data_IF_950233061630
#
_entry.id   IF_950233061630
#
_cell.length_a   1.000
_cell.length_b   1.000
_cell.length_c   1.000
_cell.angle_alpha   90.00
_cell.angle_beta   90.00
_cell.angle_gamma   90.00
#
_symmetry.space_group_name_H-M   'P 1'
#
loop_
_entity.id
_entity.type
_entity.pdbx_description
1 polymer ?
#
# COMPACT_ATOMS: atom_id res chain seq x y z
N UNK A 1 -20.13 -42.50 26.79
CA UNK A 1 -21.05 -41.29 26.97
C UNK A 1 -20.69 -40.67 26.19
N UNK A 2 -20.87 -40.28 24.98
CA UNK A 2 -19.59 -39.38 24.43
C UNK A 2 -20.21 -38.08 24.52
N UNK A 3 -19.58 -37.36 25.04
CA UNK A 3 -19.78 -35.80 25.76
C UNK A 3 -20.02 -34.79 24.45
N UNK A 4 -21.42 -34.57 24.14
CA UNK A 4 -21.86 -33.94 23.17
C UNK A 4 -21.17 -32.55 23.58
N UNK A 5 -20.77 -32.19 24.32
CA UNK A 5 -20.12 -30.35 24.95
C UNK A 5 -18.80 -30.51 23.87
N UNK A 6 -17.81 -31.67 24.45
CA UNK A 6 -16.86 -31.66 23.79
C UNK A 6 -16.39 -31.85 22.61
N UNK A 7 -17.40 -32.83 22.02
CA UNK A 7 -17.71 -32.54 20.50
C UNK A 7 -17.53 -31.15 19.79
N UNK A 8 -18.67 -30.16 20.32
CA UNK A 8 -19.34 -29.08 19.53
C UNK A 8 -17.85 -28.09 19.98
N UNK A 9 -17.10 -27.98 20.88
CA UNK A 9 -16.27 -27.14 21.64
C UNK A 9 -14.90 -27.77 20.72
N UNK A 10 -14.87 -28.94 20.43
CA UNK A 10 -13.81 -29.24 19.23
C UNK A 10 -14.14 -28.32 17.51
N UNK A 11 -15.54 -28.82 16.76
CA UNK A 11 -16.13 -28.42 16.09
C UNK A 11 -15.24 -26.60 15.87
N UNK A 12 -16.01 -26.47 17.22
CA UNK A 12 -16.13 -24.45 16.95
C UNK A 12 -14.32 -24.30 16.73
N UNK A 13 -13.92 -24.88 17.60
CA UNK A 13 -12.36 -24.55 17.50
C UNK A 13 -11.37 -24.70 15.71
N UNK A 14 -12.24 -25.86 15.55
CA UNK A 14 -11.61 -26.01 13.73
C UNK A 14 -11.92 -25.12 12.74
N UNK A 15 -13.60 -24.58 13.18
CA UNK A 15 -13.91 -23.98 12.53
C UNK A 15 -13.29 -22.50 12.68
N UNK A 16 -13.14 -21.88 13.84
CA UNK A 16 -12.42 -20.95 14.43
C UNK A 16 -11.00 -21.11 13.53
N UNK A 17 -9.83 -22.24 13.59
CA UNK A 17 -8.81 -22.25 12.93
C UNK A 17 -9.38 -22.20 11.27
N UNK A 18 -10.20 -22.68 10.63
CA UNK A 18 -10.02 -22.06 9.66
C UNK A 18 -10.24 -20.98 8.83
N UNK A 19 -11.16 -20.24 9.60
CA UNK A 19 -12.05 -18.91 9.46
C UNK A 19 -10.34 -18.01 9.73
N UNK A 20 -9.52 -18.03 10.47
CA UNK A 20 -8.51 -17.29 10.64
C UNK A 20 -7.25 -18.17 9.11
N UNK A 21 -7.41 -19.23 9.09
CA UNK A 21 -6.41 -19.53 8.28
C UNK A 21 -6.83 -18.63 6.55
N UNK A 22 -8.30 -18.76 6.75
CA UNK A 22 -9.28 -18.20 4.96
C UNK A 22 -8.70 -16.76 5.61
N UNK A 23 -8.97 -15.73 6.65
CA UNK A 23 -8.93 -14.58 6.42
C UNK A 23 -7.00 -14.02 5.77
N UNK A 24 -6.00 -14.99 6.67
CA UNK A 24 -4.76 -14.77 6.28
C UNK A 24 -4.55 -15.02 4.69
N UNK A 25 -5.19 -16.02 4.30
CA UNK A 25 -5.28 -16.48 2.94
C UNK A 25 -5.61 -15.27 1.87
N UNK A 26 -6.78 -14.26 2.49
CA UNK A 26 -7.75 -14.32 1.96
C UNK A 26 -6.84 -12.56 2.51
N UNK A 27 -6.37 -11.89 2.80
CA UNK A 27 -5.09 -10.79 3.59
C UNK A 27 -4.03 -11.12 2.34
N UNK A 28 -3.16 -12.01 2.25
CA UNK A 28 -2.79 -12.43 1.31
C UNK A 28 -3.02 -12.30 0.02
N UNK A 29 -4.43 -12.20 -0.68
CA UNK A 29 -5.10 -12.37 -1.72
C UNK A 29 -5.79 -10.93 -2.12
N UNK A 30 -5.86 -10.07 -1.20
CA UNK A 30 -6.35 -9.06 -1.21
C UNK A 30 -5.35 -7.75 -0.85
N UNK A 31 -4.66 -8.04 -0.10
CA UNK A 31 -3.43 -6.96 0.98
C UNK A 31 -2.05 -6.64 0.60
N UNK A 32 -1.53 -7.68 0.27
CA UNK A 32 -0.33 -7.40 0.13
C UNK A 32 0.54 -7.62 -1.16
N UNK A 33 -0.36 -7.31 -2.25
CA UNK A 33 0.52 -7.01 -3.40
C UNK A 33 1.03 -5.76 -3.68
N UNK A 34 2.53 -5.39 -3.45
CA UNK A 34 2.75 -4.18 -3.41
C UNK A 34 3.52 -3.99 -4.97
N UNK A 35 2.75 -2.82 -5.08
CA UNK A 35 2.89 -1.86 -6.37
C UNK A 35 4.35 -1.19 -6.20
N UNK A 36 5.10 -1.33 -7.04
CA UNK A 36 6.56 -0.69 -7.09
C UNK A 36 5.84 1.02 -8.07
N UNK A 37 7.24 1.50 -8.31
CA UNK A 37 7.34 3.16 -8.90
C UNK A 37 7.52 2.76 -10.33
N UNK A 38 7.91 1.37 -11.11
CA UNK A 38 8.05 1.17 -12.38
C UNK A 38 5.92 0.47 -12.60
N UNK A 39 5.71 -0.21 -11.54
CA UNK A 39 4.16 -0.53 -12.24
C UNK A 39 3.63 0.95 -11.90
N UNK A 40 3.41 1.73 -10.75
CA UNK A 40 2.58 2.68 -11.17
C UNK A 40 2.80 3.58 -12.36
N UNK A 41 4.11 3.75 -12.75
CA UNK A 41 4.75 4.52 -14.06
C UNK A 41 3.58 3.78 -15.48
N UNK A 42 3.74 2.89 -15.36
CA UNK A 42 2.90 1.63 -16.32
C UNK A 42 1.47 2.34 -16.53
N UNK A 43 1.08 2.29 -15.39
CA UNK A 43 -0.74 2.16 -15.30
C UNK A 43 -0.54 3.82 -15.33
N UNK A 44 0.12 4.80 -15.18
CA UNK A 44 -0.25 6.06 -15.42
C UNK A 44 0.44 6.33 -16.63
N UNK A 45 0.93 5.59 -16.94
CA UNK A 45 1.02 6.03 -19.26
C UNK A 45 2.27 6.97 -18.90
N UNK A 46 3.05 7.16 -18.04
CA UNK A 46 4.31 8.19 -17.89
C UNK A 46 5.79 7.68 -17.62
N UNK A 47 6.82 7.99 -17.42
CA UNK A 47 7.99 7.30 -17.07
C UNK A 47 8.24 7.38 -15.66
N UNK A 48 9.14 6.53 -15.40
CA UNK A 48 9.72 7.26 -13.68
C UNK A 48 10.51 8.24 -14.00
N UNK A 49 11.02 9.16 -14.67
CA UNK A 49 11.42 10.15 -13.76
C UNK A 49 10.25 11.32 -14.01
N UNK A 50 9.12 11.29 -14.73
CA UNK A 50 8.14 11.95 -14.50
C UNK A 50 7.77 12.37 -13.01
N UNK A 51 7.96 11.19 -11.71
CA UNK A 51 8.01 11.75 -10.75
C UNK A 51 8.54 12.61 -10.01
N UNK A 52 10.07 12.88 -10.34
CA UNK A 52 10.54 14.11 -9.33
C UNK A 52 10.00 15.38 -10.03
N UNK A 53 9.36 15.48 -10.89
CA UNK A 53 8.66 16.64 -11.00
C UNK A 53 7.44 16.72 -10.31
N UNK A 54 6.72 15.74 -10.91
CA UNK A 54 5.84 15.33 -10.08
C UNK A 54 5.29 14.31 -8.90
N UNK A 55 5.94 14.83 -8.11
CA UNK A 55 5.70 13.72 -6.78
C UNK A 55 4.30 13.24 -6.11
N UNK A 56 3.61 14.37 -6.60
CA UNK A 56 1.83 13.91 -6.13
C UNK A 56 1.25 12.94 -6.93
N UNK A 57 1.54 12.78 -7.54
CA UNK A 57 1.61 11.17 -8.70
C UNK A 57 1.46 10.15 -8.24
N UNK A 58 2.48 9.84 -6.94
CA UNK A 58 2.99 9.04 -6.29
C UNK A 58 1.99 8.89 -4.81
N UNK A 59 1.68 7.61 -4.27
CA UNK A 59 1.28 7.56 -2.98
C UNK A 59 1.90 7.94 -1.91
N UNK A 60 1.55 9.40 -1.16
CA UNK A 60 1.76 10.24 0.45
C UNK A 60 3.02 10.71 -0.35
N UNK A 61 3.43 11.47 -1.43
CA UNK A 61 4.15 12.15 -2.30
C UNK A 61 5.18 11.38 -2.24
N UNK A 62 5.62 10.50 -2.66
CA UNK A 62 6.72 9.22 -2.74
C UNK A 62 7.14 8.83 -1.52
N UNK A 63 6.68 9.25 -0.28
CA UNK A 63 7.18 8.03 0.87
C UNK A 63 6.39 7.12 1.49
N UNK A 64 7.17 6.57 1.71
CA UNK A 64 6.88 4.79 2.36
C UNK A 64 6.04 5.05 3.66
N UNK A 65 5.06 4.22 4.16
CA UNK A 65 4.34 4.39 5.29
C UNK A 65 5.46 3.74 6.11
N UNK A 66 6.04 2.10 6.33
CA UNK A 66 6.89 1.58 6.68
C UNK A 66 8.56 1.59 6.12
N UNK A 67 9.49 1.09 6.32
CA UNK A 67 10.43 0.45 6.07
C UNK A 67 10.65 -0.99 5.45
N UNK A 68 9.62 -1.84 6.17
CA UNK A 68 9.42 -2.93 5.76
C UNK A 68 9.33 -3.18 4.30
N UNK A 69 8.94 -2.81 3.33
CA UNK A 69 8.53 -3.17 2.41
C UNK A 69 9.58 -1.99 1.24
N UNK A 70 10.78 -2.42 1.44
CA UNK A 70 11.85 -1.41 0.35
C UNK A 70 11.50 -1.79 -1.02
N UNK A 71 10.71 -2.29 -1.73
CA UNK A 71 10.20 -2.00 -3.02
C UNK A 71 8.94 -1.20 -3.39
N UNK A 72 8.03 -1.00 -2.09
CA UNK A 72 6.42 -0.41 -3.34
C UNK A 72 6.21 0.01 -1.97
N UNK A 73 4.55 0.12 -2.59
CA UNK A 73 3.06 0.21 -1.53
C UNK A 73 2.53 -0.57 -1.84
N UNK A 74 1.74 -0.94 -0.42
CA UNK A 74 0.42 -2.04 -0.75
C UNK A 74 -0.87 -1.26 -2.21
N UNK A 75 -1.44 -2.20 -2.62
CA UNK A 75 -1.97 -2.11 -3.43
C UNK A 75 -3.04 -1.14 -3.14
N UNK A 76 -3.44 -1.39 -1.84
CA UNK A 76 -4.77 -1.02 -1.29
C UNK A 76 -4.38 0.95 -1.10
N UNK A 77 -3.04 0.79 -0.78
CA UNK A 77 -2.60 2.53 -0.58
C UNK A 77 -2.65 2.80 -2.18
N UNK A 78 -1.98 2.41 -2.87
CA UNK A 78 -2.43 3.22 -3.87
C UNK A 78 -3.55 3.07 -4.43
N UNK A 79 -4.73 2.30 -4.53
CA UNK A 79 -6.03 2.13 -5.03
C UNK A 79 -6.69 3.90 -4.17
N UNK A 80 -6.23 4.06 -2.62
CA UNK A 80 -6.89 4.82 -2.42
C UNK A 80 -6.42 6.31 -2.30
N UNK A 81 -4.87 5.98 -2.99
CA UNK A 81 -4.45 7.32 -3.16
C UNK A 81 -5.00 8.32 -4.86
N UNK A 82 -5.41 7.04 -5.55
CA UNK A 82 -6.05 7.04 -7.05
C UNK A 82 -7.42 7.53 -6.79
N UNK A 83 -7.95 7.31 -5.59
CA UNK A 83 -9.32 7.80 -5.48
C UNK A 83 -9.86 9.00 -5.35
N UNK A 84 -8.85 10.06 -4.59
CA UNK A 84 -8.32 10.98 -4.74
C UNK A 84 -8.03 11.57 -6.21
N UNK A 85 -8.86 12.61 -6.42
CA UNK A 85 -8.81 13.77 -7.63
C UNK A 85 -7.88 14.03 -7.99
N UNK A 86 -7.04 13.71 -9.32
CA UNK A 86 -5.53 14.23 -9.54
C UNK A 86 -5.33 15.92 -9.24
N UNK A 87 -6.29 16.48 -9.43
CA UNK A 87 -6.17 18.33 -8.80
C UNK A 87 -6.52 18.27 -7.49
N UNK A 88 -6.90 17.29 -6.71
CA UNK A 88 -6.78 17.87 -5.01
C UNK A 88 -5.69 17.18 -5.09
N UNK A 89 -4.75 16.16 -5.52
CA UNK A 89 -3.75 15.29 -4.56
C UNK A 89 -2.70 16.35 -5.34
N UNK A 90 -2.51 17.73 -6.29
CA UNK A 90 -1.95 18.06 -6.88
C UNK A 90 -2.37 19.63 -6.48
N UNK A 91 -3.18 20.15 -6.00
CA UNK A 91 -3.19 21.22 -4.89
C UNK A 91 -2.67 21.30 -4.07
N UNK A 92 -3.09 19.69 -2.64
CA UNK A 92 -2.41 19.53 -1.48
C UNK A 92 -1.19 19.44 -1.89
N UNK A 93 -0.11 19.38 -2.87
CA UNK A 93 1.07 19.33 -3.15
C UNK A 93 1.55 20.82 -3.39
N UNK A 94 0.74 21.24 -3.92
CA UNK A 94 1.06 22.82 -4.01
C UNK A 94 1.00 23.66 -3.37
N UNK A 95 0.19 23.60 -2.09
CA UNK A 95 -0.01 24.12 -0.94
C UNK A 95 1.20 23.68 0.37
N UNK A 96 1.57 22.50 -0.13
CA UNK A 96 2.23 22.42 0.71
C UNK A 96 3.45 22.88 1.45
N UNK A 97 4.19 23.38 2.46
CA UNK A 97 5.01 24.63 2.49
C UNK A 97 6.57 23.69 1.83
N UNK A 98 7.83 24.49 1.59
CA UNK A 98 8.58 24.05 0.87
C UNK A 98 9.89 23.19 1.77
N UNK A 99 9.35 23.12 3.08
CA UNK A 99 9.89 22.80 4.27
C UNK A 99 9.33 21.29 3.80
N UNK A 100 8.74 20.98 4.39
CA UNK A 100 8.19 19.83 4.39
C UNK A 100 8.00 18.94 2.78
N UNK A 101 7.95 19.61 1.84
CA UNK A 101 8.24 19.30 0.54
C UNK A 101 9.67 18.47 0.29
N UNK A 102 10.56 19.85 1.19
CA UNK A 102 11.95 18.90 1.12
C UNK A 102 12.17 17.27 2.15
N UNK A 103 11.17 17.53 2.95
CA UNK A 103 11.66 16.29 3.71
C UNK A 103 11.10 14.73 3.41
N UNK A 104 10.16 15.51 2.42
CA UNK A 104 9.71 14.18 1.57
C UNK A 104 10.13 13.90 0.54
N UNK A 105 11.30 15.19 -0.12
CA UNK A 105 11.88 14.53 -1.48
C UNK A 105 13.35 13.69 -0.61
N UNK A 106 13.77 14.65 0.10
CA UNK A 106 14.92 13.90 0.65
C UNK A 106 14.91 11.84 0.70
N UNK A 107 13.31 12.10 1.08
CA UNK A 107 13.83 10.05 0.78
C UNK A 107 13.69 9.48 -0.43
N UNK A 108 14.98 8.78 -0.87
CA UNK A 108 15.75 7.98 -1.54
C UNK A 108 15.00 7.01 -2.35
N UNK A 109 13.75 7.16 -2.57
CA UNK A 109 12.89 6.41 -3.00
C UNK A 109 12.68 6.30 -4.68
N UNK A 110 13.11 7.96 -5.25
CA UNK A 110 13.01 8.41 -6.44
C UNK A 110 14.71 8.05 -7.06
N UNK A 111 15.35 8.44 -5.99
CA UNK A 111 17.12 7.53 -6.40
C UNK A 111 17.75 6.05 -6.32
N UNK A 112 16.91 5.38 -6.24
CA UNK A 112 17.37 4.02 -5.48
C UNK A 112 16.96 3.09 -6.76
N UNK A 113 17.77 3.02 -8.40
CA UNK A 113 17.93 2.43 -8.82
C UNK A 113 18.95 3.09 -10.12
N UNK A 114 20.17 2.79 -10.11
CA UNK A 114 21.04 2.27 -11.12
C UNK A 114 21.05 0.96 -10.70
#
# INVERSE_FOLDING_TARGET
>A
MIDARADLAGAVNELAAKVLSQEDSLRLLLGEIIITVGEIAKRQGVSRTTFYREPWRLPNYGRKPDQESPKGWYLSTYKAWMDIPAEERRKRWELMPTRERRKLGENKCIYSAS
#
